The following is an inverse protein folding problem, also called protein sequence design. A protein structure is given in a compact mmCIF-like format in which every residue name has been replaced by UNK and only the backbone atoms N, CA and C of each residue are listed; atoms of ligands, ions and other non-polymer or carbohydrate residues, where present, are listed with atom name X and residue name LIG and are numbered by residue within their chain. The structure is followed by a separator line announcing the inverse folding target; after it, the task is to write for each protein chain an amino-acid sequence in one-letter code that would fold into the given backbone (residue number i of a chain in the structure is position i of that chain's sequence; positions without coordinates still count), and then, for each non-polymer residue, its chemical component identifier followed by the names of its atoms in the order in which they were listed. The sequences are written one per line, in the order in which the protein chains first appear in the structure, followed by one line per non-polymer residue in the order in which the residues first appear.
data_IF_364080308602
#
_entry.id   IF_364080308602
#
_cell.length_a   1.000
_cell.length_b   1.000
_cell.length_c   1.000
_cell.angle_alpha   90.00
_cell.angle_beta   90.00
_cell.angle_gamma   90.00
#
_symmetry.space_group_name_H-M   'P 1'
#
loop_
_entity.id
_entity.type
_entity.pdbx_description
1 polymer ?
#
# COMPACT_ATOMS: atom_id res chain seq x y z
N UNK A 1 12.75 -11.37 9.45
CA UNK A 1 12.11 -10.46 8.91
C UNK A 1 12.23 -11.30 7.11
N UNK A 2 13.07 -11.57 6.77
CA UNK A 2 13.26 -11.92 4.84
C UNK A 2 12.34 -13.35 4.84
N UNK A 3 12.77 -14.02 6.26
CA UNK A 3 11.91 -15.51 5.75
C UNK A 3 10.44 -15.59 6.24
N UNK A 4 10.25 -14.48 6.77
CA UNK A 4 8.44 -14.56 6.69
C UNK A 4 8.15 -14.29 5.49
N UNK A 5 9.19 -13.33 4.72
CA UNK A 5 8.31 -13.04 3.39
C UNK A 5 8.70 -13.83 2.23
N UNK A 6 9.86 -14.84 2.28
CA UNK A 6 10.03 -15.54 1.56
C UNK A 6 8.77 -16.87 1.28
N UNK A 7 8.39 -17.04 2.99
CA UNK A 7 7.45 -17.69 3.22
C UNK A 7 5.67 -17.48 2.22
N UNK A 8 5.69 -16.32 2.50
CA UNK A 8 4.82 -15.36 1.77
C UNK A 8 4.59 -15.45 0.95
N UNK A 9 5.41 -15.24 -0.07
CA UNK A 9 6.11 -15.11 -1.85
C UNK A 9 5.70 -16.73 -2.31
N UNK A 10 6.43 -18.09 -1.34
CA UNK A 10 6.01 -19.37 -1.89
C UNK A 10 4.72 -19.41 -1.96
N UNK A 11 4.19 -19.07 -0.79
CA UNK A 11 2.55 -19.11 -0.90
C UNK A 11 1.76 -18.58 -2.07
N UNK A 12 1.70 -17.09 -2.27
CA UNK A 12 1.87 -16.69 -3.53
C UNK A 12 2.28 -17.27 -5.01
N UNK A 13 3.32 -17.53 -4.88
CA UNK A 13 3.39 -18.43 -6.24
C UNK A 13 2.85 -20.12 -6.42
N UNK A 14 2.98 -20.44 -5.22
CA UNK A 14 2.31 -21.68 -5.33
C UNK A 14 0.56 -21.57 -5.55
N UNK A 15 -0.06 -20.43 -5.68
CA UNK A 15 -1.13 -19.84 -5.63
C UNK A 15 -1.82 -19.30 -6.76
N UNK A 16 -0.42 -19.29 -7.59
CA UNK A 16 -0.81 -18.48 -9.23
C UNK A 16 -0.78 -16.94 -9.01
N UNK A 17 -0.43 -16.22 -7.57
CA UNK A 17 -0.78 -14.91 -7.93
C UNK A 17 0.86 -14.08 -8.06
N UNK A 18 0.54 -13.20 -9.17
CA UNK A 18 1.58 -12.74 -9.83
C UNK A 18 1.89 -11.14 -9.69
N UNK A 19 1.16 -11.08 -8.89
CA UNK A 19 0.88 -10.01 -8.68
C UNK A 19 0.55 -9.73 -7.37
N UNK A 20 0.99 -8.49 -6.65
CA UNK A 20 0.10 -7.95 -5.09
C UNK A 20 0.80 -6.48 -4.82
N UNK A 21 -0.63 -5.78 -4.52
CA UNK A 21 -0.70 -4.45 -3.56
C UNK A 21 -0.47 -4.15 -2.55
N UNK A 22 0.09 -4.00 -1.97
CA UNK A 22 0.87 -4.15 -0.14
C UNK A 22 1.04 -2.78 0.45
N UNK A 23 0.47 -2.46 1.12
CA UNK A 23 0.63 -1.07 2.60
C UNK A 23 2.14 -1.81 3.77
N UNK A 24 2.76 -2.40 2.97
CA UNK A 24 3.39 -3.23 4.57
C UNK A 24 3.92 -1.83 5.20
N UNK A 25 3.61 -0.68 5.36
CA UNK A 25 4.27 -0.11 5.93
C UNK A 25 4.16 0.20 7.54
N UNK A 26 4.64 1.11 8.20
CA UNK A 26 4.57 1.48 10.01
C UNK A 26 3.22 0.89 10.27
N UNK A 27 2.36 1.53 9.09
CA UNK A 27 0.68 1.57 9.74
C UNK A 27 -0.15 0.28 9.68
N UNK A 28 0.54 -0.71 9.09
CA UNK A 28 -0.34 -2.02 8.65
C UNK A 28 0.52 -3.27 9.13
N UNK A 29 1.43 -3.04 8.87
CA UNK A 29 2.30 -3.85 8.92
C UNK A 29 3.85 -4.36 9.71
N UNK A 30 3.91 -3.54 10.53
CA UNK A 30 5.08 -3.12 11.75
C UNK A 30 6.40 -3.37 10.95
N UNK A 31 6.71 -3.27 9.71
CA UNK A 31 7.97 -2.76 9.22
C UNK A 31 8.46 -1.35 8.33
N UNK A 32 9.67 -1.17 9.25
CA UNK A 32 9.80 0.36 9.74
C UNK A 32 10.47 0.51 7.80
N UNK A 33 10.70 -0.15 7.10
CA UNK A 33 11.39 0.04 5.84
C UNK A 33 11.32 -1.09 5.39
N UNK A 34 10.20 -1.33 4.39
CA UNK A 34 9.43 -2.55 3.53
C UNK A 34 10.09 -2.23 2.29
N UNK A 35 10.89 -1.13 1.84
CA UNK A 35 11.43 -1.22 0.54
C UNK A 35 12.83 -2.04 0.92
N UNK A 36 13.47 -1.79 1.90
CA UNK A 36 14.60 -2.75 1.75
C UNK A 36 14.76 -3.94 1.85
N UNK A 37 13.37 -4.44 2.78
CA UNK A 37 13.24 -6.17 2.41
C UNK A 37 13.19 -6.21 1.15
N UNK A 38 12.24 -5.67 0.18
CA UNK A 38 12.32 -6.36 -0.94
C UNK A 38 13.39 -6.08 -2.08
N UNK A 39 14.53 -4.72 -1.17
CA UNK A 39 16.00 -4.98 -2.23
C UNK A 39 16.64 -6.13 -1.76
N UNK A 40 16.71 -6.63 -0.66
CA UNK A 40 16.70 -7.63 0.18
C UNK A 40 17.09 -9.10 -0.68
N UNK A 41 15.90 -9.00 -0.67
CA UNK A 41 15.25 -10.15 -1.45
C UNK A 41 15.72 -10.46 -2.90
N UNK A 42 15.29 -9.45 -3.70
CA UNK A 42 16.00 -9.23 -5.23
C UNK A 42 17.75 -9.36 -4.68
N UNK A 43 18.37 -8.80 -4.29
CA UNK A 43 19.56 -8.47 -4.15
C UNK A 43 20.01 -10.54 -3.96
N UNK A 44 19.02 -11.18 -3.34
CA UNK A 44 19.89 -12.58 -2.89
C UNK A 44 19.56 -13.59 -3.91
N UNK A 45 18.38 -12.96 -4.94
CA UNK A 45 18.14 -13.75 -5.69
C UNK A 45 18.55 -13.58 -7.17
N UNK A 46 19.04 -12.02 -7.53
CA UNK A 46 19.87 -12.14 -8.33
C UNK A 46 21.51 -12.14 -7.89
N UNK A 47 22.14 -12.36 -6.52
CA UNK A 47 23.07 -13.13 -6.73
C UNK A 47 23.34 -14.10 -5.62
N UNK A 48 23.03 -14.77 -6.16
CA UNK A 48 22.93 -16.13 -5.17
C UNK A 48 24.38 -16.22 -5.38
N UNK A 49 24.92 -17.16 -3.49
CA UNK A 49 25.99 -17.57 -3.54
C UNK A 49 26.21 -18.40 -4.22
N UNK A 50 27.46 -18.25 -4.69
CA UNK A 50 28.22 -19.91 -5.02
C UNK A 50 28.24 -20.82 -4.43
N UNK A 51 26.64 -21.95 -4.75
CA UNK A 51 26.88 -23.70 -3.99
C UNK A 51 27.65 -24.40 -4.80
N UNK A 52 28.85 -23.85 -6.00
CA UNK A 52 29.25 -25.43 -6.49
C UNK A 52 28.32 -25.81 -6.89
N UNK A 53 27.26 -25.97 -7.26
CA UNK A 53 26.15 -26.15 -8.50
C UNK A 53 26.23 -25.55 -9.72
N UNK A 54 26.72 -26.10 -10.77
CA UNK A 54 26.41 -25.60 -11.90
C UNK A 54 25.42 -26.12 -13.43
N UNK A 55 24.26 -25.53 -12.61
CA UNK A 55 23.21 -26.19 -13.28
C UNK A 55 22.90 -25.10 -14.04
N UNK A 56 22.69 -24.88 -15.43
CA UNK A 56 22.12 -23.45 -15.94
C UNK A 56 20.38 -23.34 -15.94
N UNK A 57 19.89 -22.85 -15.06
CA UNK A 57 18.62 -22.66 -14.87
C UNK A 57 18.53 -21.77 -15.78
N UNK A 58 16.94 -21.56 -15.79
CA UNK A 58 16.67 -19.93 -16.25
C UNK A 58 16.77 -18.80 -15.49
N UNK A 59 17.15 -17.93 -15.52
CA UNK A 59 17.66 -16.66 -14.57
C UNK A 59 16.14 -16.40 -14.01
N UNK A 60 16.32 -16.79 -12.35
CA UNK A 60 14.87 -16.54 -12.29
C UNK A 60 14.06 -15.10 -12.14
N UNK A 61 13.28 -14.68 -11.90
CA UNK A 61 12.90 -12.95 -11.32
C UNK A 61 13.24 -13.08 -10.67
N UNK A 62 13.47 -11.21 -10.41
CA UNK A 62 14.03 -10.46 -8.92
C UNK A 62 13.10 -10.69 -7.93
N UNK A 63 11.63 -11.24 -8.56
CA UNK A 63 10.71 -11.27 -7.26
C UNK A 63 9.76 -12.43 -7.70
N UNK A 64 9.55 -13.44 -7.03
CA UNK A 64 8.10 -14.21 -7.20
C UNK A 64 7.06 -13.71 -7.85
N UNK A 65 6.61 -12.67 -7.39
CA UNK A 65 5.37 -12.04 -8.16
C UNK A 65 5.58 -10.48 -8.18
N UNK A 66 5.35 -9.71 -8.76
CA UNK A 66 4.93 -7.98 -8.72
C UNK A 66 4.96 -7.37 -7.91
N UNK A 67 5.54 -6.35 -7.03
CA UNK A 67 4.75 -5.66 -5.69
C UNK A 67 4.63 -4.36 -6.02
N UNK A 68 3.74 -3.84 -5.91
CA UNK A 68 3.06 -2.39 -5.75
C UNK A 68 3.02 -2.20 -4.53
N UNK A 69 4.18 -1.78 -3.78
CA UNK A 69 4.48 -1.44 -1.98
C UNK A 69 3.80 0.04 -2.52
N UNK A 70 2.69 0.28 -1.28
CA UNK A 70 1.98 1.45 -0.62
C UNK A 70 2.59 1.74 0.83
N UNK A 71 2.99 3.41 0.65
CA UNK A 71 3.58 3.99 1.70
C UNK A 71 2.21 4.42 2.75
N UNK A 72 2.37 4.67 3.52
CA UNK A 72 1.48 5.63 4.54
C UNK A 72 1.64 7.07 3.82
N UNK A 73 0.71 8.15 3.40
CA UNK A 73 0.96 9.56 3.21
C UNK A 73 1.38 10.33 3.52
N UNK A 74 1.97 10.47 4.79
CA UNK A 74 2.97 11.07 5.56
C UNK A 74 3.94 10.90 5.24
N UNK A 75 4.62 9.64 4.96
CA UNK A 75 5.95 9.33 4.59
C UNK A 75 6.33 10.10 3.09
N UNK A 76 5.28 10.71 2.36
CA UNK A 76 5.85 11.04 0.81
C UNK A 76 7.30 12.51 1.66
N UNK A 77 7.90 12.05 1.35
CA UNK A 77 9.10 13.19 1.64
C UNK A 77 9.83 14.09 0.11
N UNK A 78 9.21 13.20 -1.15
CA UNK A 78 9.93 13.15 -2.63
C UNK A 78 9.05 12.53 -3.60
N UNK A 79 9.45 12.76 -4.76
CA UNK A 79 9.37 11.34 -5.42
C UNK A 79 9.11 9.94 -5.27
N UNK A 80 8.49 9.18 -5.68
CA UNK A 80 8.48 7.78 -5.56
C UNK A 80 10.57 7.30 -5.72
N UNK A 81 10.98 6.34 -4.88
CA UNK A 81 12.29 5.85 -5.27
C UNK A 81 11.91 4.54 -6.40
N UNK A 82 13.08 5.07 -7.42
CA UNK A 82 13.07 3.81 -8.87
C UNK A 82 13.92 2.82 -8.28
N UNK A 83 13.11 1.04 -8.48
CA UNK A 83 14.45 0.21 -8.09
C UNK A 83 15.01 -0.29 -9.68
N UNK A 84 15.73 -1.10 -9.58
CA UNK A 84 16.24 -1.88 -10.88
C UNK A 84 15.41 -2.88 -11.75
N UNK A 85 14.90 -2.90 -10.97
CA UNK A 85 13.63 -4.19 -11.35
C UNK A 85 12.11 -3.25 -11.46
N UNK A 86 12.07 -2.36 -11.76
CA UNK A 86 10.91 -1.63 -12.23
C UNK A 86 9.39 -3.09 -12.72
N UNK A 87 9.58 -3.51 -13.29
CA UNK A 87 8.73 -4.69 -13.72
C UNK A 87 8.36 -5.95 -12.35
N UNK A 88 8.93 -5.31 -11.30
CA UNK A 88 8.68 -6.60 -10.09
C UNK A 88 8.95 -5.57 -9.18
N UNK A 89 9.33 -4.24 -8.78
CA UNK A 89 8.77 -3.56 -7.57
C UNK A 89 8.47 -2.24 -7.58
N UNK A 90 7.69 -1.68 -7.42
CA UNK A 90 7.26 -0.39 -7.63
C UNK A 90 6.71 0.12 -5.79
N UNK A 91 6.96 1.50 -5.54
CA UNK A 91 6.68 2.30 -4.84
C UNK A 91 5.70 3.83 -5.40
N UNK A 92 5.11 3.69 -6.55
CA UNK A 92 4.32 5.04 -6.60
C UNK A 92 3.02 5.10 -6.06
N UNK A 93 2.77 4.73 -4.53
CA UNK A 93 1.41 4.37 -4.15
C UNK A 93 1.29 4.98 -3.00
N UNK A 94 0.25 5.59 -2.27
CA UNK A 94 0.40 6.19 -0.84
C UNK A 94 -0.88 5.95 -0.38
N UNK A 95 -1.18 5.06 0.67
CA UNK A 95 -2.34 4.55 1.71
C UNK A 95 -2.29 6.09 2.70
N UNK A 96 -4.31 6.21 2.84
CA UNK A 96 -4.97 7.02 3.48
C UNK A 96 -6.02 6.53 4.04
N UNK A 97 -6.52 6.36 5.51
CA UNK A 97 -7.63 5.62 6.17
C UNK A 97 -8.01 6.71 6.48
N UNK A 98 -9.65 7.32 5.75
CA UNK A 98 -10.60 7.67 6.41
C UNK A 98 -11.69 7.33 7.52
N UNK A 99 -11.77 6.25 7.68
CA UNK A 99 -12.44 5.49 8.70
C UNK A 99 -12.21 4.23 9.22
N UNK A 100 -12.37 3.42 10.12
CA UNK A 100 -12.57 2.10 10.45
C UNK A 100 -13.40 1.28 9.31
N UNK A 101 -13.57 0.10 10.51
CA UNK A 101 -14.64 -1.13 9.75
C UNK A 101 -15.91 -1.11 9.99
N UNK A 102 -16.78 -1.58 9.49
CA UNK A 102 -18.54 -2.14 10.26
C UNK A 102 -18.39 -2.87 10.93
N UNK A 103 -17.70 -4.20 11.10
CA UNK A 103 -17.08 -5.29 12.20
C UNK A 103 -17.25 -4.79 13.79
N UNK A 104 -16.15 -3.50 13.83
CA UNK A 104 -15.79 -2.58 15.10
C UNK A 104 -16.88 -1.76 15.38
N UNK A 105 -17.94 -1.17 14.24
CA UNK A 105 -18.84 0.04 14.53
C UNK A 105 -18.11 1.06 14.01
N UNK A 106 -16.51 1.22 13.34
CA UNK A 106 -15.81 2.48 13.42
C UNK A 106 -16.16 2.78 12.14
N UNK A 107 -16.30 2.11 11.28
CA UNK A 107 -16.67 2.89 9.66
C UNK A 107 -17.64 4.29 9.82
N UNK A 108 -17.44 5.16 8.95
CA UNK A 108 -17.97 6.52 9.70
C UNK A 108 -18.84 6.48 8.51
N UNK A 109 -20.34 6.68 9.34
CA UNK A 109 -21.69 6.77 8.19
C UNK A 109 -22.32 7.92 8.64
N UNK A 110 -23.43 8.25 7.44
CA UNK A 110 -24.37 9.51 7.47
C UNK A 110 -25.42 9.31 8.27
N UNK A 111 -26.10 7.94 8.66
CA UNK A 111 -27.13 7.39 9.43
C UNK A 111 -26.05 6.72 10.59
N UNK A 112 -26.52 6.69 11.79
CA UNK A 112 -26.43 6.28 13.10
C UNK A 112 -26.70 4.49 12.93
N UNK A 113 -25.24 3.96 13.83
CA UNK A 113 -25.26 2.00 13.62
C UNK A 113 -26.67 2.01 14.09
N UNK A 114 -27.51 0.91 13.54
CA UNK A 114 -29.11 0.34 13.82
C UNK A 114 -28.66 -0.14 15.22
N UNK A 115 -27.77 -0.36 15.86
CA UNK A 115 -28.08 -0.76 17.44
C UNK A 115 -27.57 0.24 18.49
N UNK A 116 -27.24 1.13 17.70
CA UNK A 116 -26.68 2.24 18.96
C UNK A 116 -26.98 4.05 18.08
N UNK A 117 -27.83 4.64 18.48
CA UNK A 117 -28.76 5.53 17.49
C UNK A 117 -27.42 6.87 18.16
N UNK A 118 -26.49 6.96 18.63
CA UNK A 118 -25.60 7.97 18.98
C UNK A 118 -23.95 7.78 18.48
N UNK A 119 -23.93 6.61 17.77
CA UNK A 119 -22.75 6.22 17.33
C UNK A 119 -23.30 6.44 15.45
N UNK A 120 -21.75 7.28 15.08
CA UNK A 120 -22.09 7.68 13.72
C UNK A 120 -20.38 6.82 13.06
N UNK A 121 -19.71 6.40 13.77
CA UNK A 121 -18.47 5.95 13.35
C UNK A 121 -17.67 6.47 13.62
N UNK A 122 -16.20 6.64 13.12
CA UNK A 122 -15.02 7.51 13.30
C UNK A 122 -14.58 7.78 11.98
N UNK A 123 -14.42 9.39 12.04
CA UNK A 123 -13.54 9.71 10.47
C UNK A 123 -12.57 9.86 11.42
N UNK A 124 -11.35 9.29 10.74
CA UNK A 124 -9.88 9.06 11.02
C UNK A 124 -9.39 10.27 10.55
N UNK A 125 -9.49 10.51 9.36
CA UNK A 125 -9.01 11.63 8.60
C UNK A 125 -10.14 12.77 8.37
N UNK A 126 -9.75 14.14 8.75
CA UNK A 126 -9.75 14.89 8.44
C UNK A 126 -10.38 15.74 6.83
N UNK A 127 -11.19 16.81 6.80
CA UNK A 127 -11.07 17.49 5.02
C UNK A 127 -10.28 18.34 5.27
N UNK A 128 -9.19 18.35 5.88
CA UNK A 128 -7.52 19.17 5.75
C UNK A 128 -6.76 18.12 5.66
N UNK A 129 -6.59 17.48 6.52
CA UNK A 129 -5.68 16.22 6.24
C UNK A 129 -5.71 15.54 4.83
N UNK A 130 -6.85 15.18 4.34
CA UNK A 130 -7.37 14.40 3.03
C UNK A 130 -7.09 15.16 1.77
N UNK A 131 -7.49 16.56 2.07
CA UNK A 131 -6.87 17.73 1.22
C UNK A 131 -5.04 18.07 0.73
N UNK A 132 -4.43 17.75 1.81
CA UNK A 132 -2.40 17.74 1.98
C UNK A 132 -2.60 16.67 1.30
N UNK A 133 -3.12 15.45 1.80
CA UNK A 133 -2.95 13.95 1.15
C UNK A 133 -2.63 13.69 -0.06
N UNK A 134 -4.08 13.79 -0.65
CA UNK A 134 -4.27 14.57 -1.76
C UNK A 134 -3.24 15.27 -2.70
N UNK A 135 -2.76 16.72 -2.72
CA UNK A 135 -2.43 17.35 -2.86
C UNK A 135 -0.33 16.95 -2.83
N UNK A 136 -0.05 16.80 -1.72
CA UNK A 136 0.84 15.76 -1.26
C UNK A 136 1.40 14.86 -2.17
N UNK A 137 0.31 13.76 -2.60
CA UNK A 137 0.57 12.67 -3.20
C UNK A 137 1.10 13.17 -4.72
N UNK A 138 -0.08 14.11 -5.26
CA UNK A 138 -0.49 14.75 -6.57
C UNK A 138 1.15 14.92 -6.94
N UNK A 139 1.69 16.32 -6.13
CA UNK A 139 2.47 16.92 -6.63
C UNK A 139 3.68 15.94 -6.10
N UNK A 140 3.95 14.92 -6.22
CA UNK A 140 5.28 14.57 -5.68
C UNK A 140 5.05 12.76 -6.84
N UNK A 141 4.16 12.78 -7.51
CA UNK A 141 3.56 11.59 -8.63
C UNK A 141 2.92 10.59 -7.92
N UNK A 142 2.75 10.49 -6.65
CA UNK A 142 1.98 9.25 -6.34
C UNK A 142 0.45 8.90 -6.70
N UNK A 143 -0.06 7.60 -6.21
CA UNK A 143 -1.28 7.31 -6.81
C UNK A 143 -1.85 7.13 -5.32
N UNK A 144 -3.46 7.85 -4.78
CA UNK A 144 -3.69 7.73 -3.87
C UNK A 144 -4.42 6.49 -3.92
N UNK A 145 -4.93 5.74 -2.22
CA UNK A 145 -5.46 4.36 -1.62
C UNK A 145 -6.29 4.95 -0.76
N UNK A 146 -7.65 5.61 -0.92
CA UNK A 146 -8.82 5.82 0.05
C UNK A 146 -8.89 4.41 0.73
N UNK A 147 -8.60 4.03 1.73
CA UNK A 147 -9.70 3.30 2.61
C UNK A 147 -10.72 4.28 2.82
N UNK A 148 -12.26 3.60 2.92
CA UNK A 148 -13.32 4.38 3.11
C UNK A 148 -14.76 3.16 3.01
N UNK A 149 -14.89 2.45 4.40
CA UNK A 149 -16.21 1.73 4.43
C UNK A 149 -17.34 1.87 4.54
N UNK A 150 -17.16 3.31 4.98
CA UNK A 150 -18.70 4.17 5.54
C UNK A 150 -19.27 5.18 4.67
N UNK A 151 -20.25 5.83 4.27
CA UNK A 151 -20.82 6.17 3.15
C UNK A 151 -20.39 7.48 3.13
N UNK A 152 -20.24 8.23 4.87
CA UNK A 152 -19.73 9.10 4.85
C UNK A 152 -18.13 9.47 4.61
N UNK A 153 -17.91 8.40 4.82
CA UNK A 153 -16.01 8.48 4.35
C UNK A 153 -16.14 8.70 3.02
N UNK A 154 -16.71 7.88 2.46
CA UNK A 154 -16.75 7.54 0.95
C UNK A 154 -17.00 8.99 0.28
N UNK A 155 -18.20 9.68 0.49
CA UNK A 155 -18.60 10.63 0.04
C UNK A 155 -17.41 12.04 0.40
N UNK A 156 -16.80 12.13 1.51
CA UNK A 156 -15.93 13.14 1.44
C UNK A 156 -14.56 12.65 0.82
N UNK A 157 -13.86 11.53 0.18
CA UNK A 157 -13.04 11.39 -0.70
C UNK A 157 -13.73 11.46 -1.96
N UNK A 158 -14.81 11.39 -2.28
CA UNK A 158 -15.25 11.31 -3.79
C UNK A 158 -15.18 13.04 -4.00
N UNK A 159 -15.98 13.91 -2.85
CA UNK A 159 -16.15 15.29 -2.96
C UNK A 159 -14.78 15.99 -3.30
N UNK A 160 -13.92 15.62 -2.20
CA UNK A 160 -12.23 16.24 -2.45
C UNK A 160 -12.18 15.49 -3.98
N UNK A 161 -12.04 14.66 -4.53
CA UNK A 161 -11.22 14.36 -5.47
C UNK A 161 -11.88 15.08 -7.00
N UNK A 162 -13.44 15.11 -6.71
CA UNK A 162 -14.28 15.77 -7.82
C UNK A 162 -13.27 17.37 -7.43
N UNK A 163 -13.43 18.17 -6.95
CA UNK A 163 -12.65 19.33 -6.34
C UNK A 163 -11.37 19.77 -7.30
N UNK A 164 -10.16 18.66 -6.85
CA UNK A 164 -9.08 19.02 -7.48
C UNK A 164 -8.83 18.88 -8.63
N UNK A 165 -9.75 17.88 -9.73
CA UNK A 165 -10.39 17.30 -11.02
C UNK A 165 -10.50 19.17 -11.45
N UNK A 166 -11.20 19.69 -11.36
CA UNK A 166 -11.33 20.96 -11.28
C UNK A 166 -10.78 22.27 -11.40
N UNK A 167 -9.73 21.94 -10.88
CA UNK A 167 -8.24 23.00 -10.85
C UNK A 167 -6.93 22.54 -11.57
N UNK A 168 -7.23 21.26 -12.16
CA UNK A 168 -6.23 21.19 -13.46
C UNK A 168 -6.26 21.51 -15.17
#
# INVERSE_FOLDING_TARGET
KLDFYRKVFETFSAQGITGLQTNDSTAAGNITDAWEVYEALIDERMNPKDDGSREIEPVPPPLPCRVFLTIDWEMISGPPPHSAYPDFLRQERCKIFMDGGLGASTAALLEPYWDDSENYGIMSTDEVQLEEALHRAHANGYRIEAHAIGDAAFEMVLRKLENLTSIS
#
